data_IF_589114620487
#
_entry.id   IF_589114620487
#
_cell.length_a   1.000
_cell.length_b   1.000
_cell.length_c   1.000
_cell.angle_alpha   90.00
_cell.angle_beta   90.00
_cell.angle_gamma   90.00
#
_symmetry.space_group_name_H-M   'P 1'
#
loop_
_entity.id
_entity.type
_entity.pdbx_description
1 polymer ?
#
# COMPACT_ATOMS: atom_id res chain seq x y z
N UNK A 1 -28.52 72.14 8.60
CA UNK A 1 -27.44 71.54 7.99
C UNK A 1 -26.13 71.66 8.76
N UNK A 2 -25.09 71.05 9.81
CA UNK A 2 -24.56 70.16 8.86
C UNK A 2 -24.69 68.92 10.32
N UNK A 3 -24.46 67.59 9.79
CA UNK A 3 -24.56 66.73 10.57
C UNK A 3 -22.55 66.29 10.70
N UNK A 4 -21.90 65.92 12.27
CA UNK A 4 -20.82 65.16 12.08
C UNK A 4 -21.59 63.70 12.97
N UNK A 5 -20.80 62.68 12.26
CA UNK A 5 -20.98 60.88 12.86
C UNK A 5 -19.16 60.37 13.07
N UNK A 6 -19.27 59.75 13.96
CA UNK A 6 -18.00 58.52 14.29
C UNK A 6 -16.83 59.10 15.63
N UNK A 7 -16.77 58.31 16.20
CA UNK A 7 -16.06 56.75 16.22
C UNK A 7 -16.84 55.43 16.85
N UNK A 8 -17.11 54.81 16.38
CA UNK A 8 -17.27 53.38 17.00
C UNK A 8 -15.95 52.18 17.22
N UNK A 9 -15.25 52.31 18.45
CA UNK A 9 -14.25 51.51 18.77
C UNK A 9 -14.59 49.97 18.55
N UNK A 10 -14.48 49.35 17.11
CA UNK A 10 -14.52 47.77 17.40
C UNK A 10 -13.14 47.42 17.87
N UNK A 11 -13.63 46.14 18.76
CA UNK A 11 -12.78 45.90 19.40
C UNK A 11 -12.06 44.38 18.64
N UNK A 12 -10.83 43.84 18.08
CA UNK A 12 -10.50 43.15 17.47
C UNK A 12 -10.54 41.96 18.28
N UNK A 13 -11.26 41.13 18.15
CA UNK A 13 -10.78 39.84 19.64
C UNK A 13 -10.25 39.27 18.15
N UNK A 14 -8.60 39.27 18.91
CA UNK A 14 -7.63 38.10 18.23
C UNK A 14 -7.99 36.50 18.06
N UNK A 15 -8.94 36.05 17.18
CA UNK A 15 -8.91 34.39 17.51
C UNK A 15 -7.47 34.39 17.31
N UNK A 16 -6.82 33.62 18.69
CA UNK A 16 -5.71 32.43 18.57
C UNK A 16 -5.80 31.23 18.25
N UNK A 17 -5.72 31.29 16.72
CA UNK A 17 -5.65 30.06 16.24
C UNK A 17 -4.65 29.02 16.91
N UNK A 18 -4.84 28.33 18.21
CA UNK A 18 -4.43 27.13 18.60
C UNK A 18 -4.12 26.38 17.42
N UNK A 19 -3.01 26.63 16.64
CA UNK A 19 -2.43 25.11 15.78
C UNK A 19 -2.46 24.71 16.40
N UNK A 20 -3.04 23.39 16.48
CA UNK A 20 -2.32 22.18 17.46
C UNK A 20 -0.60 21.73 17.06
N UNK A 21 -0.17 21.96 17.95
CA UNK A 21 1.68 21.55 17.93
C UNK A 21 1.33 20.00 17.89
N UNK A 22 1.30 19.39 16.72
CA UNK A 22 2.09 18.61 16.33
C UNK A 22 2.75 18.48 14.97
N UNK A 23 3.38 19.44 14.56
CA UNK A 23 4.64 19.49 13.60
C UNK A 23 5.69 19.30 14.17
N UNK A 24 6.04 18.23 15.16
CA UNK A 24 7.84 18.26 15.04
C UNK A 24 7.73 17.27 13.70
N UNK A 25 8.59 17.83 12.81
CA UNK A 25 8.70 17.31 11.57
C UNK A 25 9.60 15.84 12.01
N UNK A 26 8.66 14.70 11.33
CA UNK A 26 9.06 13.51 11.28
C UNK A 26 10.62 13.48 11.20
N UNK A 27 11.39 12.58 12.30
CA UNK A 27 12.63 12.83 11.69
C UNK A 27 12.23 10.75 11.20
N UNK A 28 12.75 11.16 9.89
CA UNK A 28 12.84 10.03 9.09
C UNK A 28 14.50 10.16 8.43
N UNK A 29 14.77 8.82 8.59
CA UNK A 29 16.53 9.17 8.13
C UNK A 29 17.47 10.26 8.59
N UNK A 30 17.50 10.69 9.60
CA UNK A 30 18.07 11.88 10.32
C UNK A 30 19.57 11.40 11.28
N UNK A 31 20.29 11.72 11.17
CA UNK A 31 21.27 11.31 12.45
C UNK A 31 20.86 11.80 13.79
N UNK A 32 21.32 10.94 14.46
CA UNK A 32 20.73 11.29 16.06
C UNK A 32 21.28 12.59 16.54
N UNK A 33 20.81 13.31 16.67
CA UNK A 33 21.61 14.81 17.61
C UNK A 33 20.86 15.39 19.23
N UNK A 34 20.39 14.39 19.40
CA UNK A 34 20.22 14.48 21.74
C UNK A 34 21.49 14.11 22.15
N UNK A 35 21.54 14.88 23.03
CA UNK A 35 22.50 14.50 23.99
C UNK A 35 22.82 13.58 24.59
N UNK A 36 23.47 13.15 25.09
CA UNK A 36 23.77 11.57 25.65
C UNK A 36 23.06 11.94 26.91
N UNK A 37 22.42 10.92 27.34
CA UNK A 37 21.86 10.45 28.58
C UNK A 37 21.26 9.47 28.78
N UNK A 38 21.82 8.50 29.77
CA UNK A 38 22.12 7.20 30.62
C UNK A 38 20.54 6.62 30.59
N UNK A 39 19.45 7.29 30.70
CA UNK A 39 18.14 7.44 30.51
C UNK A 39 17.43 6.18 29.66
N UNK A 40 18.62 7.11 28.30
CA UNK A 40 17.98 6.42 26.97
C UNK A 40 18.57 5.48 26.36
N UNK A 41 18.22 4.06 26.57
CA UNK A 41 18.55 2.66 26.17
C UNK A 41 17.89 2.21 24.84
N UNK A 42 18.11 1.71 24.17
CA UNK A 42 17.62 0.38 23.20
C UNK A 42 16.62 -0.10 24.33
N UNK A 43 15.59 -0.28 23.75
CA UNK A 43 14.44 -1.22 24.28
C UNK A 43 15.04 -2.79 24.06
N UNK A 44 15.74 -3.02 22.74
CA UNK A 44 16.13 -4.30 22.05
C UNK A 44 17.30 -4.22 20.84
N UNK A 45 17.96 -4.93 20.53
CA UNK A 45 18.81 -4.98 19.44
C UNK A 45 18.61 -5.89 18.62
N UNK A 46 17.32 -6.54 17.55
CA UNK A 46 17.57 -7.54 16.83
C UNK A 46 18.28 -7.66 15.78
N UNK A 47 18.26 -8.60 15.34
CA UNK A 47 19.28 -8.70 13.69
C UNK A 47 17.95 -8.17 12.88
N UNK A 48 18.34 -6.60 11.61
CA UNK A 48 17.46 -6.68 10.75
C UNK A 48 18.40 -6.61 9.32
N UNK A 49 18.55 -6.96 8.16
CA UNK A 49 19.67 -7.00 7.07
C UNK A 49 19.13 -5.62 6.36
N UNK A 50 18.28 -4.96 6.72
CA UNK A 50 17.64 -3.54 6.07
C UNK A 50 17.03 -2.30 7.29
N UNK A 51 17.11 -0.79 6.50
CA UNK A 51 16.01 -0.14 7.33
C UNK A 51 14.75 -0.62 7.80
N UNK A 52 14.28 -0.81 6.24
CA UNK A 52 12.59 -1.49 6.31
C UNK A 52 12.32 -2.67 7.40
N UNK A 53 13.51 -3.43 6.94
CA UNK A 53 13.26 -4.97 8.32
C UNK A 53 13.45 -4.06 9.45
N UNK A 54 14.36 -3.54 10.07
CA UNK A 54 13.74 -2.85 11.37
C UNK A 54 12.82 -2.19 11.90
N UNK A 55 12.34 -1.73 10.84
CA UNK A 55 10.86 -0.78 10.95
C UNK A 55 10.03 -1.67 11.33
N UNK A 56 9.92 -2.98 10.57
CA UNK A 56 8.87 -4.11 11.08
C UNK A 56 8.57 -4.67 12.15
N UNK A 57 10.12 -4.67 12.70
CA UNK A 57 10.55 -4.90 13.90
C UNK A 57 9.68 -4.30 14.93
N UNK A 58 10.19 -2.36 14.99
CA UNK A 58 9.68 -1.90 15.42
C UNK A 58 8.20 -1.63 15.32
N UNK A 59 7.89 -1.80 14.49
CA UNK A 59 6.16 -2.23 14.04
C UNK A 59 5.21 -3.13 15.44
N UNK A 60 5.84 -4.52 14.78
CA UNK A 60 5.67 -5.46 16.06
C UNK A 60 5.85 -4.94 17.49
N UNK A 61 6.41 -4.43 17.36
CA UNK A 61 6.86 -3.90 19.16
C UNK A 61 5.56 -2.86 19.53
N UNK A 62 4.78 -2.87 20.48
CA UNK A 62 3.84 -1.46 20.71
C UNK A 62 4.60 -0.66 21.21
N UNK A 63 5.71 -1.31 22.53
CA UNK A 63 6.45 -0.20 23.10
C UNK A 63 7.33 0.88 22.28
N UNK A 64 7.77 0.20 21.17
CA UNK A 64 8.71 1.16 20.18
C UNK A 64 8.38 2.25 19.52
N UNK A 65 8.62 3.32 19.65
CA UNK A 65 8.51 4.98 19.03
C UNK A 65 9.50 5.25 17.80
N UNK A 66 10.39 4.60 18.20
CA UNK A 66 11.62 4.74 16.83
C UNK A 66 12.64 3.79 17.00
N UNK A 67 13.47 3.71 16.01
CA UNK A 67 14.11 2.97 15.88
C UNK A 67 15.42 3.45 15.57
N UNK A 68 17.06 2.74 15.14
CA UNK A 68 17.92 3.52 14.64
C UNK A 68 19.00 2.29 14.22
N UNK A 69 19.05 3.18 12.53
CA UNK A 69 19.58 1.46 11.69
C UNK A 69 21.06 2.89 11.07
N UNK A 70 21.53 1.53 10.47
CA UNK A 70 23.06 1.79 10.18
C UNK A 70 24.24 1.00 10.09
N UNK A 71 24.86 1.10 9.15
CA UNK A 71 26.25 0.38 9.31
C UNK A 71 27.45 1.14 9.39
N UNK A 72 28.04 0.92 10.65
CA UNK A 72 28.82 1.82 11.33
C UNK A 72 30.23 1.30 10.65
N UNK A 73 31.48 2.38 10.38
CA UNK A 73 32.86 2.02 9.95
C UNK A 73 32.94 0.97 10.62
N UNK A 74 33.37 0.40 9.64
CA UNK A 74 34.68 -0.90 9.93
C UNK A 74 33.53 -2.31 10.44
N UNK A 75 32.01 -2.13 10.32
CA UNK A 75 31.29 -3.04 10.61
C UNK A 75 31.32 -3.97 9.33
N UNK A 76 31.02 -5.37 9.59
CA UNK A 76 30.56 -6.29 8.56
C UNK A 76 28.64 -6.50 8.21
N UNK A 77 28.07 -5.93 9.51
CA UNK A 77 26.76 -5.99 9.99
C UNK A 77 26.26 -4.82 10.50
N UNK A 78 24.74 -4.92 9.90
CA UNK A 78 24.40 -3.18 10.02
C UNK A 78 23.81 -3.93 11.37
N UNK A 79 23.38 -1.86 12.08
CA UNK A 79 23.24 -2.23 13.76
C UNK A 79 21.55 -1.98 13.56
N UNK A 80 20.38 -2.51 14.13
CA UNK A 80 19.25 -2.15 14.16
C UNK A 80 18.93 -2.25 15.82
N UNK A 81 18.36 -0.94 16.35
CA UNK A 81 17.96 -1.10 17.67
C UNK A 81 16.59 0.00 17.85
N UNK A 82 15.82 -0.87 18.40
CA UNK A 82 14.45 -0.12 18.88
C UNK A 82 14.58 0.51 20.51
N UNK A 83 13.74 1.72 20.26
CA UNK A 83 13.55 2.62 21.57
C UNK A 83 12.12 2.82 21.51
N UNK A 84 11.73 3.07 22.83
CA UNK A 84 10.45 3.73 23.62
C UNK A 84 9.94 5.20 23.47
N UNK A 85 11.35 5.81 22.46
CA UNK A 85 11.09 7.26 22.71
C UNK A 85 11.03 7.96 21.15
N UNK A 86 10.33 8.86 20.83
CA UNK A 86 10.84 9.50 19.60
C UNK A 86 12.18 9.69 19.47
N UNK A 87 12.18 9.81 17.65
CA UNK A 87 13.76 9.44 17.51
C UNK A 87 14.62 11.14 17.42
N UNK A 88 13.89 11.89 17.42
CA UNK A 88 14.56 13.39 18.38
C UNK A 88 14.88 13.01 19.77
N UNK A 89 14.61 12.42 20.71
CA UNK A 89 15.28 11.78 21.68
C UNK A 89 16.66 10.86 22.07
N UNK A 90 17.01 10.36 20.56
CA UNK A 90 18.25 8.77 20.60
C UNK A 90 19.33 10.07 20.46
N UNK A 91 20.17 9.54 21.54
CA UNK A 91 21.62 10.45 21.57
C UNK A 91 22.29 9.74 20.19
N UNK A 92 22.74 11.30 20.08
CA UNK A 92 23.56 10.72 19.27
C UNK A 92 24.87 9.30 19.82
N UNK A 93 24.91 8.33 18.56
CA UNK A 93 25.68 7.27 18.80
C UNK A 93 26.76 6.91 17.84
N UNK A 94 27.19 8.35 17.05
CA UNK A 94 28.40 8.11 16.29
C UNK A 94 27.97 8.18 15.04
N UNK A 95 28.91 8.26 14.15
CA UNK A 95 28.99 8.19 12.87
C UNK A 95 27.75 7.08 11.57
N UNK A 96 27.56 7.10 10.88
CA UNK A 96 26.90 6.11 9.71
C UNK A 96 25.32 5.43 10.90
N UNK A 97 24.89 6.08 11.59
CA UNK A 97 23.92 5.26 12.47
C UNK A 97 22.89 7.02 12.20
N UNK A 98 21.82 6.05 11.58
CA UNK A 98 20.66 6.99 11.64
C UNK A 98 19.47 6.55 12.11
N UNK A 99 18.32 7.95 12.78
CA UNK A 99 17.29 7.50 13.40
C UNK A 99 16.15 7.62 13.02
N UNK A 100 15.13 6.81 12.72
CA UNK A 100 13.62 7.06 12.14
C UNK A 100 12.59 6.82 13.09
N UNK A 101 11.44 7.38 13.18
CA UNK A 101 10.47 7.80 13.86
C UNK A 101 9.39 6.43 13.00
N UNK A 102 9.02 5.69 14.11
CA UNK A 102 7.67 4.06 13.81
C UNK A 102 7.41 4.51 12.82
N UNK A 103 6.32 5.90 12.42
CA UNK A 103 5.59 6.37 11.04
C UNK A 103 6.14 6.78 10.28
N UNK A 104 7.46 6.47 10.11
CA UNK A 104 8.07 7.30 8.88
C UNK A 104 7.85 6.03 7.66
N UNK A 105 6.91 7.20 6.81
CA UNK A 105 6.63 6.21 4.89
C UNK A 105 7.91 5.34 4.83
N UNK A 106 7.03 4.69 3.81
CA UNK A 106 8.25 3.77 3.35
C UNK A 106 9.55 4.11 2.18
N UNK A 107 8.79 5.45 1.54
CA UNK A 107 9.57 6.21 0.51
C UNK A 107 10.44 6.78 1.17
N UNK A 108 10.77 7.28 2.79
CA UNK A 108 12.05 7.87 3.43
C UNK A 108 12.65 6.92 4.24
N UNK A 109 12.33 5.27 4.10
CA UNK A 109 13.02 4.16 5.19
C UNK A 109 13.31 3.40 4.14
N UNK A 110 15.06 3.01 3.91
CA UNK A 110 15.09 2.32 3.02
C UNK A 110 15.18 0.86 3.12
N UNK A 111 15.36 0.49 2.07
CA UNK A 111 14.68 -0.72 1.68
C UNK A 111 15.98 -1.81 1.00
N UNK A 112 17.66 -1.66 0.92
CA UNK A 112 18.13 -2.17 0.61
C UNK A 112 19.20 -2.14 1.19
N UNK A 113 20.15 -3.44 1.57
CA UNK A 113 21.11 -3.70 2.29
C UNK A 113 22.17 -2.33 1.82
N UNK A 114 22.64 -2.07 3.09
CA UNK A 114 23.46 -0.82 3.33
C UNK A 114 25.04 -1.15 2.99
N UNK A 115 25.71 -0.54 2.63
CA UNK A 115 27.18 -0.45 2.30
C UNK A 115 27.72 0.69 3.19
N UNK A 116 29.21 0.68 3.43
CA UNK A 116 30.40 1.68 3.64
C UNK A 116 29.64 2.90 2.76
N UNK A 117 29.81 2.99 1.68
CA UNK A 117 29.39 4.33 0.62
C UNK A 117 27.58 4.59 1.31
N UNK A 118 27.10 3.97 1.36
CA UNK A 118 25.62 4.00 1.66
C UNK A 118 24.89 3.26 2.97
N UNK A 119 25.39 4.13 4.37
CA UNK A 119 25.16 3.01 5.49
C UNK A 119 24.00 2.81 5.82
N UNK A 120 22.83 3.30 5.63
CA UNK A 120 21.76 3.26 5.57
C UNK A 120 21.26 2.39 4.65
N UNK A 121 21.55 1.92 3.03
CA UNK A 121 21.18 1.58 2.29
C UNK A 121 20.44 2.76 1.61
N UNK A 122 19.61 2.32 0.42
CA UNK A 122 18.89 2.92 -0.29
C UNK A 122 17.39 2.93 -0.44
N UNK A 123 16.34 4.09 -0.42
CA UNK A 123 14.89 3.47 -0.72
C UNK A 123 15.25 3.18 -2.34
N UNK A 124 15.09 2.18 -2.67
CA UNK A 124 14.53 1.36 -4.28
C UNK A 124 13.48 1.45 -4.25
N UNK A 125 12.21 2.13 -4.86
CA UNK A 125 10.76 1.88 -5.01
C UNK A 125 11.31 1.26 -6.41
N UNK A 126 11.49 -0.30 -6.36
CA UNK A 126 11.22 -0.72 -8.00
C UNK A 126 9.66 -0.40 -8.20
N UNK A 127 9.63 0.06 -9.52
CA UNK A 127 8.54 0.73 -9.85
C UNK A 127 7.41 -0.60 -10.43
N UNK A 128 6.25 -0.39 -9.63
CA UNK A 128 5.38 -1.31 -10.08
C UNK A 128 5.58 -1.73 -11.58
N UNK A 129 5.72 -1.07 -12.45
CA UNK A 129 5.83 -1.32 -13.85
C UNK A 129 7.43 -2.21 -14.17
N UNK A 130 8.16 -2.30 -13.16
CA UNK A 130 9.55 -3.45 -13.20
C UNK A 130 9.25 -4.91 -12.67
N UNK A 131 8.36 -4.85 -11.67
CA UNK A 131 7.65 -5.99 -10.62
C UNK A 131 6.14 -6.73 -11.40
N UNK A 132 6.70 -7.66 -11.60
CA UNK A 132 5.37 -9.24 -12.39
C UNK A 132 5.19 -9.19 -11.24
N UNK A 133 3.78 -8.31 -11.27
CA UNK A 133 2.78 -8.22 -10.32
C UNK A 133 1.00 -8.54 -10.81
N UNK A 134 0.54 -9.52 -10.55
CA UNK A 134 -1.08 -9.73 -11.13
C UNK A 134 -0.92 -10.25 -12.45
N UNK A 135 -0.14 -10.51 -13.11
CA UNK A 135 0.15 -10.68 -14.27
C UNK A 135 -0.04 -12.43 -14.72
N UNK A 136 -0.20 -13.03 -15.93
CA UNK A 136 -0.16 -14.07 -16.36
C UNK A 136 1.19 -14.62 -16.58
N UNK A 137 1.58 -15.56 -16.12
CA UNK A 137 3.41 -16.63 -16.04
C UNK A 137 3.35 -16.30 -17.57
N UNK A 138 4.59 -15.93 -17.81
CA UNK A 138 5.19 -16.05 -19.27
C UNK A 138 6.80 -16.88 -19.60
N UNK A 139 7.08 -17.31 -18.40
CA UNK A 139 8.25 -18.10 -18.81
C UNK A 139 8.00 -18.67 -19.35
N UNK A 140 9.23 -19.73 -19.88
CA UNK A 140 9.13 -21.06 -20.41
C UNK A 140 8.69 -22.18 -20.19
N UNK A 141 8.11 -22.76 -21.10
CA UNK A 141 7.61 -24.40 -20.56
C UNK A 141 8.98 -25.19 -19.76
N UNK A 142 8.84 -25.34 -18.85
CA UNK A 142 9.91 -26.03 -18.10
C UNK A 142 9.62 -26.87 -16.40
N UNK A 143 9.24 -28.16 -17.05
CA UNK A 143 8.69 -28.75 -15.64
C UNK A 143 9.33 -29.08 -14.78
N UNK A 144 10.62 -28.55 -14.70
CA UNK A 144 11.56 -28.58 -13.39
C UNK A 144 11.53 -27.45 -12.31
N UNK A 145 10.57 -26.62 -13.00
CA UNK A 145 10.03 -25.21 -12.14
C UNK A 145 8.81 -25.43 -11.10
N UNK A 146 8.52 -25.63 -9.95
CA UNK A 146 7.79 -26.18 -9.35
C UNK A 146 7.80 -25.53 -8.00
N UNK A 147 6.46 -25.09 -7.48
CA UNK A 147 6.73 -24.62 -6.11
C UNK A 147 7.19 -24.98 -5.19
N UNK A 148 7.85 -24.33 -4.40
CA UNK A 148 8.39 -25.29 -3.07
C UNK A 148 7.47 -25.20 -1.14
N UNK A 149 6.31 -24.59 -1.87
CA UNK A 149 5.13 -24.89 -0.55
C UNK A 149 3.73 -24.25 -1.22
N UNK A 150 3.02 -25.02 -0.78
CA UNK A 150 1.18 -24.69 -0.83
C UNK A 150 0.94 -24.17 0.18
N UNK A 151 0.55 -22.98 0.71
CA UNK A 151 0.00 -22.71 1.96
C UNK A 151 -1.44 -22.59 1.73
N UNK A 152 -2.44 -22.56 2.43
CA UNK A 152 -4.06 -22.44 2.55
C UNK A 152 -3.65 -20.91 2.66
N UNK A 153 -4.51 -20.41 1.93
CA UNK A 153 -4.46 -18.52 1.46
C UNK A 153 -5.49 -18.27 0.93
N UNK A 154 -6.78 -17.79 1.26
CA UNK A 154 -7.81 -16.93 0.75
C UNK A 154 -7.74 -16.03 -0.03
N UNK A 155 -6.55 -15.06 0.11
CA UNK A 155 -6.81 -14.06 -0.50
C UNK A 155 -5.04 -13.94 -1.17
N UNK A 156 -4.87 -13.04 -2.25
CA UNK A 156 -3.74 -12.74 -3.03
C UNK A 156 -2.79 -12.15 -1.53
N UNK A 157 -3.23 -11.24 -1.00
CA UNK A 157 -2.32 -10.57 0.55
C UNK A 157 -1.81 -11.60 1.34
N UNK A 158 -2.73 -12.82 1.59
CA UNK A 158 -2.25 -13.70 2.76
C UNK A 158 -1.40 -14.61 1.98
N UNK A 159 -1.35 -15.18 0.72
CA UNK A 159 -0.50 -15.72 0.36
C UNK A 159 1.10 -15.02 -0.36
N UNK A 160 0.59 -13.58 -0.45
CA UNK A 160 2.47 -12.81 -0.42
C UNK A 160 2.79 -12.98 1.59
N UNK A 161 1.76 -12.63 2.27
CA UNK A 161 2.58 -12.24 3.99
C UNK A 161 2.93 -13.85 4.03
N UNK A 162 2.51 -15.33 3.04
CA UNK A 162 3.26 -16.50 3.24
C UNK A 162 4.67 -16.51 2.73
N UNK A 163 4.86 -16.01 1.47
CA UNK A 163 5.94 -15.77 0.76
C UNK A 163 7.06 -14.94 1.33
N UNK A 164 6.41 -14.03 1.95
CA UNK A 164 7.35 -12.98 2.65
C UNK A 164 8.18 -13.51 4.43
N UNK A 165 7.09 -14.42 4.59
CA UNK A 165 7.85 -15.13 5.91
C UNK A 165 8.75 -16.03 5.81
N UNK A 166 8.61 -16.90 4.04
CA UNK A 166 10.09 -17.77 3.66
C UNK A 166 11.11 -16.93 2.99
N UNK A 167 12.42 -16.86 3.54
CA UNK A 167 13.64 -16.33 3.04
C UNK A 167 14.10 -16.56 1.72
N UNK A 168 13.70 -18.06 1.15
CA UNK A 168 13.75 -18.31 -0.35
C UNK A 168 12.78 -18.11 -1.23
N UNK A 169 11.77 -17.46 -0.37
CA UNK A 169 10.75 -17.26 -1.90
C UNK A 169 11.22 -15.79 -2.16
N UNK A 170 10.68 -15.89 -4.21
CA UNK A 170 11.01 -15.01 -4.75
C UNK A 170 9.58 -14.54 -5.60
N UNK A 171 8.53 -15.50 -5.55
CA UNK A 171 7.36 -15.58 -6.33
C UNK A 171 6.27 -16.07 -5.85
N UNK A 172 4.95 -15.45 -6.49
CA UNK A 172 4.21 -16.73 -5.61
C UNK A 172 2.88 -16.71 -6.96
N UNK A 173 2.43 -17.78 -6.88
CA UNK A 173 1.21 -17.96 -7.80
C UNK A 173 -0.25 -17.57 -6.71
N UNK A 174 -1.29 -16.74 -7.69
CA UNK A 174 -2.22 -17.15 -7.20
C UNK A 174 -3.63 -17.05 -7.76
N UNK A 175 -4.69 -17.62 -7.64
CA UNK A 175 -5.93 -17.46 -8.25
C UNK A 175 -6.75 -18.45 -7.60
N UNK A 176 -8.22 -18.69 -8.44
CA UNK A 176 -9.30 -19.61 -8.05
C UNK A 176 -9.31 -20.30 -10.00
N UNK A 177 -8.21 -21.56 -10.00
CA UNK A 177 -8.73 -21.89 -11.25
C UNK A 177 -10.22 -22.23 -11.55
N UNK A 178 -10.39 -21.73 -12.93
CA UNK A 178 -12.02 -22.96 -13.08
C UNK A 178 -12.48 -23.91 -12.81
N UNK A 179 -11.42 -25.29 -12.33
CA UNK A 179 -12.14 -26.20 -11.77
C UNK A 179 -12.43 -26.11 -10.43
N UNK A 180 -11.42 -25.22 -9.61
CA UNK A 180 -11.60 -25.45 -8.11
C UNK A 180 -12.34 -24.46 -7.40
N UNK A 181 -12.86 -24.88 -6.05
CA UNK A 181 -13.93 -24.06 -5.61
C UNK A 181 -12.76 -23.71 -4.40
N UNK A 182 -11.64 -23.78 -4.22
CA UNK A 182 -10.90 -22.56 -3.02
C UNK A 182 -9.47 -22.36 -3.93
N UNK A 183 -8.98 -20.89 -3.85
CA UNK A 183 -8.16 -20.58 -4.05
C UNK A 183 -6.61 -21.25 -3.70
N UNK A 184 -6.06 -21.48 -5.04
CA UNK A 184 -4.48 -21.66 -4.70
C UNK A 184 -3.34 -20.59 -4.44
N UNK A 185 -2.65 -21.32 -3.97
CA UNK A 185 -1.19 -19.97 -3.50
C UNK A 185 -0.06 -21.26 -3.61
N UNK A 186 0.63 -20.78 -4.35
CA UNK A 186 2.05 -21.53 -4.70
C UNK A 186 3.26 -20.66 -4.31
N UNK A 187 3.97 -21.17 -3.64
CA UNK A 187 5.38 -20.27 -3.48
C UNK A 187 6.57 -21.16 -4.05
N UNK A 188 7.27 -20.09 -4.70
CA UNK A 188 8.11 -20.51 -5.41
C UNK A 188 9.73 -19.66 -5.32
N UNK A 189 11.27 -20.61 -5.54
CA UNK A 189 12.18 -20.05 -4.87
C UNK A 189 12.84 -19.51 -6.05
N UNK A 190 11.93 -18.98 -7.49
CA UNK A 190 12.41 -18.17 -8.73
C UNK A 190 11.79 -16.81 -9.13
N UNK A 191 12.84 -15.68 -9.71
CA UNK A 191 12.00 -15.24 -10.37
C UNK A 191 10.73 -15.48 -11.23
N UNK A 192 10.03 -14.00 -11.19
CA UNK A 192 8.56 -14.13 -11.55
C UNK A 192 8.59 -14.93 -13.46
N UNK A 193 9.42 -13.98 -13.86
CA UNK A 193 9.59 -14.50 -14.92
C UNK A 193 9.97 -15.81 -15.61
N UNK A 194 10.48 -16.47 -14.44
CA UNK A 194 10.94 -18.08 -14.97
C UNK A 194 9.37 -18.85 -14.26
N UNK A 195 8.91 -18.51 -14.05
CA UNK A 195 7.18 -19.60 -13.35
C UNK A 195 6.83 -20.05 -15.04
N UNK A 196 6.51 -21.10 -15.56
CA UNK A 196 6.49 -21.53 -16.70
C UNK A 196 5.06 -20.89 -16.97
N UNK A 197 4.60 -20.51 -18.15
CA UNK A 197 3.31 -20.51 -19.15
C UNK A 197 2.16 -21.42 -18.55
N UNK A 198 1.24 -20.76 -18.07
CA UNK A 198 -0.06 -21.81 -18.27
C UNK A 198 -1.12 -21.04 -18.28
N UNK A 199 -2.16 -21.60 -18.46
CA UNK A 199 -3.67 -20.88 -18.64
C UNK A 199 -4.99 -21.25 -18.01
N UNK A 200 -4.06 -21.71 -16.33
CA UNK A 200 -5.48 -22.30 -14.94
C UNK A 200 -5.61 -21.22 -14.08
N UNK A 201 -5.79 -20.05 -14.84
CA UNK A 201 -6.12 -18.78 -14.18
C UNK A 201 -5.21 -18.70 -12.84
N UNK A 202 -4.13 -18.83 -12.52
CA UNK A 202 -2.82 -18.19 -11.85
C UNK A 202 -2.55 -17.68 -12.08
N UNK A 203 -1.97 -16.65 -10.99
CA UNK A 203 -1.54 -15.31 -11.58
C UNK A 203 -0.72 -14.91 -10.85
N UNK A 204 0.92 -14.38 -11.13
CA UNK A 204 2.53 -14.13 -10.86
C UNK A 204 2.04 -13.15 -10.16
N UNK A 205 3.05 -13.34 -9.08
CA UNK A 205 3.52 -11.69 -8.26
C UNK A 205 4.67 -12.04 -7.47
N UNK A 206 5.23 -11.31 -7.84
CA UNK A 206 6.99 -11.29 -7.52
C UNK A 206 6.62 -10.72 -5.82
N UNK A 207 8.09 -11.42 -5.06
CA UNK A 207 7.58 -11.30 -3.55
C UNK A 207 7.59 -9.82 -3.48
N UNK A 208 8.12 -8.98 -3.74
CA UNK A 208 8.25 -7.34 -3.30
C UNK A 208 6.83 -6.71 -4.09
N UNK A 209 5.67 -6.89 -4.78
CA UNK A 209 4.40 -6.63 -5.30
C UNK A 209 4.14 -5.13 -3.81
N UNK A 210 3.68 -4.15 -4.52
CA UNK A 210 3.21 -3.32 -3.77
C UNK A 210 1.84 -3.91 -3.37
N UNK A 211 1.60 -3.63 -1.72
CA UNK A 211 -0.01 -3.87 -1.53
C UNK A 211 -1.16 -3.08 -2.70
N UNK A 212 -0.99 -1.99 -3.70
CA UNK A 212 -2.14 -1.86 -4.08
C UNK A 212 -2.20 -2.44 -5.67
N UNK A 213 -1.11 -3.45 -5.49
CA UNK A 213 -1.44 -4.39 -7.14
C UNK A 213 -1.37 -6.04 -6.58
N UNK A 214 -1.74 -6.14 -5.02
CA UNK A 214 -1.58 -7.50 -4.66
C UNK A 214 -3.30 -7.41 -3.94
N UNK A 215 -4.06 -8.50 -4.71
CA UNK A 215 -5.79 -8.28 -4.28
C UNK A 215 -5.94 -8.56 -2.89
N UNK A 216 -6.88 -7.73 -1.94
CA UNK A 216 -7.47 -8.48 -0.53
C UNK A 216 -8.52 -9.28 -0.83
N UNK A 217 -9.43 -9.38 -1.58
CA UNK A 217 -10.48 -9.49 -1.52
C UNK A 217 -10.78 -11.15 -2.02
N UNK A 218 -11.66 -12.26 -1.68
CA UNK A 218 -11.58 -14.10 -2.15
C UNK A 218 -11.64 -13.64 -2.87
N UNK A 219 -11.07 -14.65 -4.26
CA UNK A 219 -11.60 -14.59 -5.52
C UNK A 219 -12.78 -15.29 -6.03
N UNK A 220 -13.29 -15.16 -7.15
CA UNK A 220 -14.04 -15.67 -7.68
C UNK A 220 -14.31 -16.08 -8.89
N UNK A 221 -14.89 -17.20 -9.36
CA UNK A 221 -14.66 -17.54 -10.84
C UNK A 221 -15.07 -16.51 -12.20
N UNK A 222 -15.72 -15.31 -11.80
CA UNK A 222 -15.62 -14.28 -12.33
C UNK A 222 -14.30 -13.18 -12.21
N UNK A 223 -13.83 -13.48 -11.01
CA UNK A 223 -12.91 -12.52 -10.98
C UNK A 223 -11.60 -13.44 -10.41
N UNK A 224 -11.14 -14.25 -10.72
CA UNK A 224 -10.39 -15.38 -10.29
C UNK A 224 -8.96 -14.97 -9.43
N UNK A 225 -8.78 -14.12 -9.29
CA UNK A 225 -7.78 -13.15 -8.60
C UNK A 225 -7.90 -12.38 -7.57
N UNK A 226 -8.92 -12.09 -7.67
CA UNK A 226 -9.69 -11.36 -6.57
C UNK A 226 -9.35 -9.53 -7.31
N UNK A 227 -9.93 -8.75 -6.48
CA UNK A 227 -9.84 -7.11 -6.45
C UNK A 227 -8.52 -6.33 -5.79
N UNK A 228 -8.42 -5.88 -6.54
CA UNK A 228 -7.31 -4.78 -6.15
C UNK A 228 -7.59 -3.95 -5.24
N UNK A 229 -6.99 -3.07 -4.21
CA UNK A 229 -7.19 -2.51 -3.23
C UNK A 229 -7.78 -1.04 -4.30
N UNK A 230 -9.03 -0.72 -4.87
CA UNK A 230 -9.34 0.73 -4.86
C UNK A 230 -8.75 1.68 -4.29
N UNK A 231 -7.78 2.58 -4.86
CA UNK A 231 -8.26 4.14 -3.93
C UNK A 231 -9.36 4.20 -3.89
N UNK A 232 -9.86 4.66 -2.58
CA UNK A 232 -11.41 5.50 -2.55
C UNK A 232 -11.10 6.95 -3.44
N UNK A 233 -11.25 6.76 -4.84
CA UNK A 233 -11.79 8.51 -5.50
C UNK A 233 -13.05 8.11 -4.81
N UNK A 234 -12.87 9.53 -4.16
CA UNK A 234 -14.25 10.35 -3.10
C UNK A 234 -15.00 10.84 -4.64
N UNK A 235 -15.60 10.47 -5.17
CA UNK A 235 -16.70 11.10 -6.58
C UNK A 235 -17.58 11.27 -6.01
N UNK A 236 -18.73 12.09 -5.60
CA UNK A 236 -20.00 11.94 -4.87
C UNK A 236 -20.84 12.60 -6.35
N UNK A 237 -21.88 11.44 -6.30
CA UNK A 237 -22.91 12.06 -6.96
C UNK A 237 -24.64 10.75 -6.47
N UNK A 238 -24.74 10.96 -5.45
CA UNK A 238 -26.34 11.29 -5.70
C UNK A 238 -27.11 10.25 -5.84
N UNK A 239 -27.58 9.27 -5.42
CA UNK A 239 -29.19 8.88 -5.62
C UNK A 239 -30.02 8.80 -4.43
N UNK A 240 -30.48 9.71 -3.71
CA UNK A 240 -31.71 9.16 -2.61
C UNK A 240 -32.64 8.75 -3.44
N UNK A 241 -32.73 7.60 -2.94
CA UNK A 241 -34.39 6.54 -3.08
C UNK A 241 -34.80 6.40 -1.35
N UNK A 242 -35.44 7.53 -0.92
CA UNK A 242 -36.30 7.51 0.06
C UNK A 242 -37.37 6.60 -0.70
N UNK A 243 -37.95 5.62 0.31
CA UNK A 243 -39.03 4.95 0.04
C UNK A 243 -40.24 5.63 0.39
N UNK A 244 -41.59 5.99 -0.25
CA UNK A 244 -42.66 6.35 0.50
C UNK A 244 -44.16 5.66 0.01
N UNK A 245 -44.35 5.14 0.45
CA UNK A 245 -45.49 3.98 0.56
C UNK A 245 -47.33 5.01 -0.27
N UNK A 246 -47.69 4.00 -1.01
CA UNK A 246 -48.97 4.21 -1.22
C UNK A 246 -50.55 5.16 -1.50
N UNK A 247 -51.20 4.55 -2.39
CA UNK A 247 -52.40 4.93 -2.53
C UNK A 247 -52.48 5.41 -3.69
N UNK A 248 -53.54 4.95 -4.46
CA UNK A 248 -54.79 5.98 -5.44
C UNK A 248 -54.33 5.12 -6.76
N UNK A 249 -54.92 3.86 -7.57
CA UNK A 249 -56.21 3.78 -7.60
C UNK A 249 -56.79 4.33 -8.91
N UNK A 250 -57.21 3.10 -9.89
CA UNK A 250 -58.30 3.42 -11.13
C UNK A 250 -57.92 3.75 -12.49
N UNK A 251 -58.37 2.78 -13.55
CA UNK A 251 -58.85 2.87 -14.75
C UNK A 251 -58.34 3.60 -15.92
N UNK A 252 -57.93 2.82 -16.83
CA UNK A 252 -58.23 2.54 -18.48
C UNK A 252 -58.53 3.71 -19.43
N UNK A 253 -57.98 3.97 -20.42
CA UNK A 253 -58.73 3.99 -21.77
C UNK A 253 -57.26 3.53 -22.70
N UNK A 254 -57.54 2.56 -23.59
CA UNK A 254 -58.22 2.90 -25.12
C UNK A 254 -58.15 4.20 -25.95
N UNK A 255 -56.81 3.55 -27.09
CA UNK A 255 -57.82 3.94 -28.44
C UNK A 255 -57.29 5.39 -28.80
N UNK A 256 -56.54 5.57 -30.32
CA UNK A 256 -56.69 4.45 -31.49
C UNK A 256 -56.16 5.62 -32.10
N UNK A 257 -55.02 5.54 -33.43
CA UNK A 257 -54.73 6.19 -34.72
C UNK A 257 -55.01 7.46 -35.34
N UNK A 258 -54.27 8.40 -35.66
CA UNK A 258 -54.27 8.46 -36.95
C UNK A 258 -52.80 9.50 -37.37
N UNK A 259 -51.54 9.45 -38.91
CA UNK A 259 -51.78 9.11 -40.36
C UNK A 259 -50.98 10.06 -40.29
N UNK A 260 -50.34 10.49 -41.71
CA UNK A 260 -49.82 10.83 -42.61
C UNK A 260 -48.80 11.78 -42.09
N UNK A 261 -47.50 12.03 -43.59
CA UNK A 261 -47.67 11.41 -45.15
C UNK A 261 -46.23 11.81 -45.46
N UNK A 262 -45.89 11.01 -46.49
CA UNK A 262 -44.74 11.70 -47.59
C UNK A 262 -43.63 12.04 -47.29
N UNK A 263 -42.16 11.20 -47.82
CA UNK A 263 -41.95 10.50 -49.35
C UNK A 263 -40.82 11.94 -49.68
N UNK A 264 -39.68 10.61 -50.42
CA UNK A 264 -39.60 10.62 -51.39
C UNK A 264 -38.09 10.04 -51.76
N UNK A 265 -38.03 9.62 -52.86
CA UNK A 265 -37.16 8.19 -53.34
C UNK A 265 -35.52 8.50 -53.68
N UNK A 266 -34.73 7.71 -54.12
CA UNK A 266 -34.05 7.41 -55.14
C UNK A 266 -32.26 6.92 -54.40
N UNK A 267 -31.97 5.63 -54.48
CA UNK A 267 -31.46 4.90 -55.93
C UNK A 267 -30.67 5.59 -56.33
N UNK A 268 -29.32 4.72 -56.17
CA UNK A 268 -29.01 3.70 -56.91
C UNK A 268 -27.41 2.66 -56.50
N UNK A 269 -27.55 1.19 -56.86
CA UNK A 269 -26.37 0.49 -56.59
C UNK A 269 -25.19 1.13 -57.82
N UNK A 270 -24.16 0.84 -57.52
CA UNK A 270 -23.28 -0.67 -58.04
C UNK A 270 -22.32 -1.52 -56.74
#
# INVERSE_FOLDING_TARGET
>A
MKTTIAMLTASMATAILAHPFDTRSQQCNVAPSATSSAKIQPLSSPTASTAQACQKLCAANSSCKSFLFGLPANAKAPTCKLYSVPAAQVPNQGNNLYVFDKACSDKAVPNTKPTQDKPRGEVKTKAARDLVCNTAPTGASNSKIQPFATPSAKTAEKCQDACDAQASCQSFLFGLPADASEPVCKLYNVAPSKIPRRDDELYVFAKECPAANVPTTTPTHDEPRGEAPSEEQADNKSSTKTENKDSGKDQASTGEKANNNAGNNGEKRN
#
